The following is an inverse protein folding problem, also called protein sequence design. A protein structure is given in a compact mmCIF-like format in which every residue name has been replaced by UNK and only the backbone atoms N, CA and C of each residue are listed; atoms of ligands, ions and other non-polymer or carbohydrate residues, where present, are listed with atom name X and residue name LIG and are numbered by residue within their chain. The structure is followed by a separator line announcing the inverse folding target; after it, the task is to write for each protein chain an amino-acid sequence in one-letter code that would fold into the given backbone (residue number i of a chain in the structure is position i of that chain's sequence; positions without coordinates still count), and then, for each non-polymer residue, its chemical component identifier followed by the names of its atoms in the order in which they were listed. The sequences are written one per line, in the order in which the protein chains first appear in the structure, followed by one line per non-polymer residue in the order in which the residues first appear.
data_IF_696105412124
#
_entry.id   IF_696105412124
#
_cell.length_a   1.000
_cell.length_b   1.000
_cell.length_c   1.000
_cell.angle_alpha   90.00
_cell.angle_beta   90.00
_cell.angle_gamma   90.00
#
_symmetry.space_group_name_H-M   'P 1'
#
loop_
_entity.id
_entity.type
_entity.pdbx_description
1 polymer ?
#
# COMPACT_ATOMS: atom_id res chain seq x y z
N UNK A 1 -0.77 -4.77 -15.72
CA UNK A 1 -2.14 -4.78 -15.90
C UNK A 1 -2.17 -6.43 -17.27
N UNK A 2 -3.10 -7.05 -17.53
CA UNK A 2 -3.08 -7.87 -18.77
C UNK A 2 -3.48 -6.99 -20.52
N UNK A 3 -4.34 -6.13 -19.75
CA UNK A 3 -4.94 -4.77 -20.84
C UNK A 3 -3.49 -3.95 -21.16
N UNK A 4 -3.04 -4.02 -20.01
CA UNK A 4 -2.27 -2.18 -20.35
C UNK A 4 -0.60 -3.75 -21.28
N UNK A 5 -0.61 -4.67 -20.92
CA UNK A 5 0.73 -5.23 -21.51
C UNK A 5 0.03 -5.31 -23.31
N UNK A 6 -1.50 -5.81 -23.46
CA UNK A 6 -1.94 -6.34 -24.79
C UNK A 6 -2.00 -5.03 -25.71
N UNK A 7 -1.95 -3.94 -25.03
CA UNK A 7 -2.38 -2.40 -25.43
C UNK A 7 -0.60 -1.82 -25.63
N UNK A 8 0.40 -2.21 -25.16
CA UNK A 8 1.62 -1.73 -25.35
C UNK A 8 2.32 -2.04 -26.57
N UNK A 9 2.01 -3.71 -26.43
CA UNK A 9 2.28 -4.73 -27.59
C UNK A 9 1.58 -4.28 -28.77
N UNK A 10 0.36 -3.77 -28.93
CA UNK A 10 -0.11 -3.09 -29.94
C UNK A 10 0.39 -2.15 -30.72
N UNK A 11 0.62 -1.11 -29.74
CA UNK A 11 1.28 0.20 -29.85
C UNK A 11 2.74 0.12 -30.59
N UNK A 12 3.25 -1.60 -29.93
CA UNK A 12 4.44 -1.60 -30.49
C UNK A 12 4.81 -2.00 -31.88
N UNK A 13 3.51 -2.41 -32.18
CA UNK A 13 3.07 -3.21 -33.62
C UNK A 13 3.41 -2.24 -34.64
N UNK A 14 2.24 -1.41 -34.00
CA UNK A 14 2.06 0.05 -34.93
C UNK A 14 3.16 1.11 -35.09
N UNK A 15 4.12 1.00 -34.11
CA UNK A 15 5.21 2.33 -33.94
C UNK A 15 6.48 1.44 -33.34
N UNK A 16 7.18 0.68 -34.55
CA UNK A 16 8.03 -0.53 -34.11
C UNK A 16 9.52 0.62 -33.33
N UNK A 17 9.55 2.03 -33.34
CA UNK A 17 10.51 2.66 -33.18
C UNK A 17 10.09 3.36 -32.00
N UNK A 18 8.48 3.16 -31.29
CA UNK A 18 8.13 3.63 -30.05
C UNK A 18 9.59 3.18 -28.56
N UNK A 19 9.57 4.70 -28.07
CA UNK A 19 10.63 4.93 -26.78
C UNK A 19 10.04 4.24 -25.73
N UNK A 20 11.19 3.81 -25.19
CA UNK A 20 10.83 3.45 -23.33
C UNK A 20 9.38 4.49 -22.85
N UNK A 21 9.77 5.45 -23.05
CA UNK A 21 8.93 6.97 -22.39
C UNK A 21 7.56 7.13 -22.67
N UNK A 22 7.13 6.37 -24.06
CA UNK A 22 5.94 6.56 -24.55
C UNK A 22 5.41 4.85 -24.41
N UNK A 23 6.19 4.14 -24.35
CA UNK A 23 5.34 2.70 -23.30
C UNK A 23 5.02 3.00 -22.10
N UNK A 24 5.83 3.61 -21.31
CA UNK A 24 5.23 3.65 -20.33
C UNK A 24 3.54 4.75 -19.67
N UNK A 25 3.88 5.35 -20.61
CA UNK A 25 2.10 5.96 -20.77
C UNK A 25 1.11 5.36 -20.59
N UNK A 26 1.48 3.93 -21.72
CA UNK A 26 0.73 2.71 -21.80
C UNK A 26 0.60 2.10 -20.51
N UNK A 27 1.70 1.16 -20.19
CA UNK A 27 2.16 0.72 -18.73
C UNK A 27 2.87 1.53 -17.76
N UNK A 28 1.90 2.50 -17.07
CA UNK A 28 2.61 3.51 -15.67
C UNK A 28 3.04 2.70 -15.07
N UNK A 29 2.79 1.21 -14.47
CA UNK A 29 3.33 1.02 -13.42
C UNK A 29 3.05 -0.97 -13.26
N UNK A 30 3.50 -2.01 -12.07
CA UNK A 30 3.09 -2.81 -12.35
C UNK A 30 1.91 -2.88 -11.54
N UNK A 31 0.76 -3.91 -11.82
CA UNK A 31 -0.38 -4.32 -11.26
C UNK A 31 0.06 -5.48 -10.29
N UNK A 32 0.04 -4.81 -8.98
CA UNK A 32 -0.18 -5.99 -7.89
C UNK A 32 -1.67 -6.81 -7.41
N UNK A 33 -1.75 -8.61 -7.18
CA UNK A 33 -2.85 -8.85 -6.84
C UNK A 33 -3.74 -8.12 -5.58
N UNK A 34 -2.71 -7.48 -4.60
CA UNK A 34 -3.51 -7.05 -3.50
C UNK A 34 -3.48 -5.40 -3.26
N UNK A 35 -3.95 -5.28 -4.45
CA UNK A 35 -4.10 -3.19 -4.47
C UNK A 35 -2.85 -2.54 -3.66
N UNK A 36 -2.94 -1.78 -3.48
CA UNK A 36 -2.41 -0.95 -2.49
C UNK A 36 -1.61 0.10 -3.05
N UNK A 37 -1.08 1.02 -2.43
CA UNK A 37 -0.36 2.65 -3.17
C UNK A 37 1.51 2.14 -3.58
N UNK A 38 1.24 2.57 -4.89
CA UNK A 38 2.73 2.46 -5.35
C UNK A 38 3.51 3.96 -4.67
N UNK A 39 3.98 4.00 -3.99
CA UNK A 39 4.69 5.43 -3.36
C UNK A 39 5.83 5.80 -4.05
N UNK A 40 5.47 6.63 -4.82
CA UNK A 40 6.41 7.25 -5.88
C UNK A 40 6.29 6.19 -7.41
N UNK A 41 7.22 7.06 -8.13
CA UNK A 41 7.09 6.37 -9.51
C UNK A 41 8.41 6.61 -10.39
N UNK A 42 9.62 7.27 -9.85
CA UNK A 42 10.82 7.15 -10.24
C UNK A 42 11.28 6.17 -10.57
N UNK A 43 11.49 5.22 -9.39
CA UNK A 43 12.24 3.73 -9.29
C UNK A 43 11.28 2.85 -10.07
N UNK A 44 10.47 3.05 -10.20
CA UNK A 44 9.52 2.29 -11.44
C UNK A 44 9.95 2.44 -12.92
N UNK A 45 10.09 4.25 -13.23
CA UNK A 45 10.53 4.38 -14.56
C UNK A 45 11.99 4.08 -14.91
N UNK A 46 12.78 3.84 -13.44
CA UNK A 46 14.00 3.55 -13.92
C UNK A 46 13.89 2.19 -14.42
N UNK A 47 13.04 1.28 -13.38
CA UNK A 47 13.03 -0.39 -13.67
C UNK A 47 12.77 -0.35 -15.36
N UNK A 48 11.73 0.51 -15.58
CA UNK A 48 11.71 -0.04 -17.10
C UNK A 48 12.85 0.44 -18.09
N UNK A 49 13.58 1.45 -18.10
CA UNK A 49 14.44 1.87 -18.83
C UNK A 49 15.54 1.09 -18.57
N UNK A 50 16.49 0.70 -17.24
CA UNK A 50 17.47 -0.13 -17.08
C UNK A 50 17.18 -1.65 -16.84
N UNK A 51 15.85 -1.73 -16.42
CA UNK A 51 15.51 -3.32 -16.19
C UNK A 51 16.14 -3.52 -14.49
N UNK A 52 16.15 -2.08 -13.59
CA UNK A 52 17.05 -2.31 -12.31
C UNK A 52 16.09 -1.01 -11.64
N UNK A 53 14.91 -1.28 -11.01
CA UNK A 53 14.61 -0.40 -9.82
C UNK A 53 13.83 -0.76 -8.85
N UNK A 54 13.36 0.38 -8.02
CA UNK A 54 13.02 -0.13 -6.69
C UNK A 54 11.54 0.41 -6.94
N UNK A 55 10.74 -0.51 -6.50
CA UNK A 55 9.28 0.04 -5.82
C UNK A 55 8.53 0.06 -4.62
N UNK A 56 8.57 1.19 -4.26
CA UNK A 56 7.95 1.53 -2.93
C UNK A 56 6.51 0.79 -2.96
N UNK A 57 5.78 -0.08 -1.62
CA UNK A 57 4.33 0.05 -1.64
C UNK A 57 4.07 0.18 -0.19
N UNK A 58 3.11 1.10 -0.20
CA UNK A 58 2.11 1.53 0.83
C UNK A 58 0.82 0.86 0.99
N UNK A 59 -0.05 0.78 2.57
CA UNK A 59 -0.69 -0.19 2.69
C UNK A 59 -2.00 0.99 2.57
N UNK A 60 -3.47 0.80 2.02
CA UNK A 60 -3.75 1.82 1.77
C UNK A 60 -4.87 1.60 3.49
N UNK A 61 -4.96 3.18 3.67
CA UNK A 61 -5.60 3.12 5.24
C UNK A 61 -6.48 4.69 5.35
N UNK A 62 -7.26 4.97 6.19
CA UNK A 62 -7.81 5.57 6.37
C UNK A 62 -8.15 5.68 8.21
N UNK A 63 -8.37 7.36 8.44
CA UNK A 63 -8.89 7.81 10.04
C UNK A 63 -10.43 7.18 10.26
N UNK A 64 -10.95 6.96 10.95
CA UNK A 64 -12.52 6.44 11.84
C UNK A 64 -12.32 7.15 12.86
N UNK A 65 -13.23 7.90 13.29
CA UNK A 65 -13.45 8.72 14.63
C UNK A 65 -14.21 7.16 15.56
N UNK A 66 -13.79 6.86 16.83
CA UNK A 66 -14.26 6.23 17.23
C UNK A 66 -14.62 6.59 18.95
N UNK A 67 -15.48 5.65 19.50
CA UNK A 67 -15.86 6.00 21.42
C UNK A 67 -16.39 7.73 21.01
N UNK A 68 -17.50 7.62 20.23
CA UNK A 68 -18.08 8.70 20.16
C UNK A 68 -17.30 10.19 20.06
N UNK A 69 -16.38 9.86 18.80
CA UNK A 69 -15.41 11.06 18.66
C UNK A 69 -14.38 11.40 19.73
N UNK A 70 -14.11 10.44 20.43
CA UNK A 70 -13.04 11.07 21.84
C UNK A 70 -12.01 10.20 21.57
N UNK A 71 -11.71 9.33 20.32
CA UNK A 71 -10.74 8.08 20.38
C UNK A 71 -10.48 8.63 18.29
N UNK A 72 -8.94 8.17 17.92
CA UNK A 72 -9.17 7.80 16.86
C UNK A 72 -8.58 6.59 16.41
N UNK A 73 -8.98 5.80 15.59
CA UNK A 73 -8.23 4.29 15.17
C UNK A 73 -7.83 4.61 13.57
N UNK A 74 -6.58 4.25 13.31
CA UNK A 74 -6.45 3.67 11.97
C UNK A 74 -6.81 2.68 11.31
N UNK A 75 -7.39 2.48 10.15
CA UNK A 75 -7.99 1.42 9.43
C UNK A 75 -6.75 1.03 8.61
N UNK A 76 -6.84 -0.19 8.00
CA UNK A 76 -6.01 -0.75 6.81
C UNK A 76 -7.07 -1.36 6.50
N UNK A 77 -6.81 -1.30 5.23
CA UNK A 77 -7.83 -1.36 4.27
C UNK A 77 -7.33 -2.32 3.32
N UNK A 78 -5.77 -2.51 3.11
CA UNK A 78 -5.12 -2.96 2.16
C UNK A 78 -3.69 -3.30 2.53
N UNK A 79 -3.47 -4.46 2.36
CA UNK A 79 -1.28 -4.83 2.76
C UNK A 79 -1.01 -4.73 1.35
N UNK A 80 0.58 -4.61 1.42
CA UNK A 80 1.38 -4.44 0.09
C UNK A 80 1.34 -6.19 0.11
N UNK A 81 1.98 -6.16 -1.24
CA UNK A 81 2.18 -7.43 -2.07
C UNK A 81 3.22 -8.10 -0.98
N UNK A 82 3.31 -9.96 -0.69
CA UNK A 82 3.54 -10.48 -0.14
C UNK A 82 3.76 -10.53 1.31
N UNK A 83 2.50 -9.41 1.96
CA UNK A 83 3.05 -8.75 3.00
C UNK A 83 2.09 -10.01 3.80
N UNK A 84 2.42 -10.56 4.94
CA UNK A 84 1.70 -11.78 5.83
C UNK A 84 0.91 -10.90 6.96
N UNK A 85 -0.73 -10.73 7.08
CA UNK A 85 -1.33 -10.13 7.76
C UNK A 85 -0.88 -10.17 9.20
N UNK A 86 -0.44 -11.65 9.83
CA UNK A 86 -0.68 -11.99 10.78
C UNK A 86 0.39 -11.69 11.16
N UNK A 87 1.89 -11.57 10.35
CA UNK A 87 3.28 -11.69 11.25
C UNK A 87 3.04 -10.03 11.11
N UNK A 88 2.67 -9.22 10.46
CA UNK A 88 2.58 -7.77 10.42
C UNK A 88 2.02 -7.57 12.31
N UNK A 89 0.70 -7.70 12.21
CA UNK A 89 0.34 -7.80 13.77
C UNK A 89 0.86 -8.04 14.78
N UNK A 90 1.56 -9.12 14.88
CA UNK A 90 2.10 -9.73 16.00
C UNK A 90 3.62 -8.61 15.69
N UNK A 91 3.99 -8.69 15.10
CA UNK A 91 5.17 -7.24 15.00
C UNK A 91 5.07 -5.64 15.41
N UNK A 92 3.91 -5.11 14.95
CA UNK A 92 3.26 -3.88 15.22
C UNK A 92 3.11 -4.12 16.94
N UNK A 93 2.20 -5.68 17.52
CA UNK A 93 2.29 -5.65 18.98
C UNK A 93 3.45 -5.74 19.59
N UNK A 94 4.46 -6.37 19.23
CA UNK A 94 5.92 -6.29 19.86
C UNK A 94 6.05 -4.88 20.12
N UNK A 95 6.16 -4.23 19.35
CA UNK A 95 7.25 -2.87 19.22
C UNK A 95 6.19 -1.58 20.00
N UNK A 96 4.98 -2.00 20.36
CA UNK A 96 4.37 -0.97 21.11
C UNK A 96 4.76 -1.53 22.42
N UNK A 97 4.60 -3.19 23.10
CA UNK A 97 5.13 -3.67 23.86
C UNK A 97 6.47 -2.71 24.69
N UNK A 98 7.33 -3.08 23.40
CA UNK A 98 9.36 -2.75 24.21
C UNK A 98 9.12 -1.03 23.95
N UNK A 99 7.69 -0.19 23.92
CA UNK A 99 7.51 1.04 23.94
C UNK A 99 8.42 1.57 22.58
N UNK A 100 8.69 1.19 21.60
CA UNK A 100 9.12 1.99 20.33
C UNK A 100 7.64 2.33 19.77
N UNK A 101 7.29 2.10 19.71
CA UNK A 101 5.71 2.91 19.14
C UNK A 101 4.69 3.55 20.14
N UNK A 102 4.50 4.46 20.10
CA UNK A 102 4.02 5.39 21.31
C UNK A 102 2.34 5.28 20.07
N UNK A 103 1.34 5.73 21.38
CA UNK A 103 -0.05 6.09 20.67
C UNK A 103 -0.87 5.09 20.44
N UNK A 104 -0.69 3.72 20.31
CA UNK A 104 -1.28 2.65 20.09
C UNK A 104 -1.82 2.42 21.26
N UNK A 105 -2.70 1.90 21.46
CA UNK A 105 -3.95 1.13 22.54
C UNK A 105 -3.97 0.07 22.57
N UNK A 106 -4.92 -0.34 21.14
CA UNK A 106 -5.34 -1.53 21.30
C UNK A 106 -4.71 -2.01 19.13
N UNK A 107 -5.19 -3.06 18.94
CA UNK A 107 -4.78 -3.21 17.84
C UNK A 107 -5.89 -4.83 17.27
N UNK A 108 -6.72 -4.76 16.46
CA UNK A 108 -7.93 -5.70 16.70
C UNK A 108 -8.12 -6.17 15.01
N UNK A 109 -8.20 -7.28 14.24
CA UNK A 109 -8.20 -7.59 13.04
C UNK A 109 -9.77 -8.48 12.93
N UNK A 110 -10.69 -6.83 12.32
CA UNK A 110 -12.27 -7.45 12.54
C UNK A 110 -12.03 -7.84 10.29
N UNK A 111 -11.28 -8.75 9.77
CA UNK A 111 -11.50 -8.78 8.36
C UNK A 111 -12.42 -10.10 8.45
N UNK A 112 -13.58 -9.76 7.68
CA UNK A 112 -14.45 -11.01 7.14
C UNK A 112 -14.06 -11.30 5.51
N UNK A 113 -15.01 -11.84 5.18
CA UNK A 113 -15.52 -12.12 3.79
C UNK A 113 -15.99 -11.00 2.88
N UNK A 114 -15.79 -10.09 3.32
CA UNK A 114 -16.11 -9.04 2.14
C UNK A 114 -15.09 -7.66 2.35
N UNK A 115 -14.00 -8.21 2.69
CA UNK A 115 -12.95 -7.67 2.80
C UNK A 115 -11.85 -7.21 4.02
N UNK A 116 -10.38 -6.94 4.16
CA UNK A 116 -9.43 -6.92 5.12
C UNK A 116 -9.58 -5.70 6.19
N UNK A 117 -9.87 -5.59 7.26
CA UNK A 117 -10.36 -4.70 8.06
C UNK A 117 -9.25 -5.11 8.94
N UNK A 118 -8.19 -3.92 9.50
CA UNK A 118 -7.32 -3.61 10.55
C UNK A 118 -7.58 -3.20 11.46
N UNK A 119 -8.29 -2.77 12.65
CA UNK A 119 -8.13 -1.53 13.25
C UNK A 119 -7.03 -1.89 13.99
N UNK A 120 -6.42 -0.10 14.01
CA UNK A 120 -5.22 0.13 15.39
C UNK A 120 -5.95 1.79 15.75
N UNK A 121 -6.40 1.26 17.33
CA UNK A 121 -6.82 2.19 17.65
C UNK A 121 -5.88 3.04 18.84
N UNK A 122 -5.89 4.13 19.14
CA UNK A 122 -5.14 5.47 19.35
C UNK A 122 -5.26 5.51 20.64
N UNK A 123 -4.50 6.05 21.54
CA UNK A 123 -4.72 6.58 22.81
C UNK A 123 -5.37 7.76 22.55
N UNK A 124 -6.52 8.78 23.90
CA UNK A 124 -7.06 9.67 23.94
C UNK A 124 -6.03 10.90 23.53
N UNK A 125 -6.31 11.89 22.63
CA UNK A 125 -5.83 12.63 22.33
C UNK A 125 -4.34 13.04 21.44
N UNK A 126 -3.97 11.42 20.69
CA UNK A 126 -3.20 11.34 19.63
C UNK A 126 -3.60 11.95 18.37
N UNK A 127 -2.84 12.60 17.76
CA UNK A 127 -3.25 12.81 16.22
C UNK A 127 -2.49 11.57 15.08
N UNK A 128 -3.70 11.25 14.57
CA UNK A 128 -3.29 9.87 14.00
C UNK A 128 -2.44 10.24 12.81
N UNK A 129 -2.01 11.05 12.20
CA UNK A 129 -1.37 11.35 11.39
C UNK A 129 0.40 11.35 12.09
N UNK A 130 0.47 11.42 12.88
CA UNK A 130 1.93 11.15 13.50
C UNK A 130 2.17 9.65 14.33
N UNK A 131 1.17 9.22 14.81
CA UNK A 131 1.74 7.81 15.26
C UNK A 131 1.62 6.72 14.33
#
# INVERSE_FOLDING_TARGET
NLNEVVDACQHLLGNPEATIDELIEVIPASDFPTAGIIYGVAGVRDGYRTGRGRVVMRAATHFEEIDRGQRMAIIVDELPYQVNKRSLLERIAELVNEKKLAGISDIRDESDKSGMRVVIELKRGEVPEVV
#
